data_IF_025560152173
#
_entry.id   IF_025560152173
#
_cell.length_a   1.000
_cell.length_b   1.000
_cell.length_c   1.000
_cell.angle_alpha   90.00
_cell.angle_beta   90.00
_cell.angle_gamma   90.00
#
_symmetry.space_group_name_H-M   'P 1'
#
loop_
_entity.id
_entity.type
_entity.pdbx_description
1 polymer ?
#
# COMPACT_ATOMS: atom_id res chain seq x y z
N UNK A 1 0.60 18.59 4.93
CA UNK A 1 1.23 18.75 3.66
C UNK A 1 0.87 17.44 2.46
N UNK A 2 1.10 16.74 1.49
CA UNK A 2 1.40 16.07 1.02
C UNK A 2 2.06 15.03 1.29
N UNK A 3 1.84 13.81 1.68
CA UNK A 3 2.49 12.89 2.45
C UNK A 3 2.95 11.83 1.43
N UNK A 4 3.99 11.09 0.99
CA UNK A 4 4.76 9.86 0.36
C UNK A 4 4.63 8.51 1.07
N UNK A 5 3.98 7.83 0.02
CA UNK A 5 3.66 6.38 0.77
C UNK A 5 3.60 4.99 -0.48
N UNK A 6 3.08 3.92 0.12
CA UNK A 6 3.17 2.91 -0.83
C UNK A 6 1.74 2.10 -0.23
N UNK A 7 1.38 1.79 -1.22
CA UNK A 7 -0.24 1.45 -1.38
C UNK A 7 -0.33 0.04 -2.06
N UNK A 8 -1.29 -0.79 -1.48
CA UNK A 8 -2.03 -2.01 -1.83
C UNK A 8 -3.36 -1.77 -1.64
N UNK A 9 -4.14 -2.46 -2.75
CA UNK A 9 -5.18 -2.16 -3.30
C UNK A 9 -6.00 -3.87 -3.66
N UNK A 10 -6.61 -4.47 -2.61
CA UNK A 10 -6.62 -5.49 -2.95
C UNK A 10 -8.20 -6.07 -2.55
N UNK A 11 -8.81 -6.96 -3.20
CA UNK A 11 -10.27 -8.09 -2.63
C UNK A 11 -9.95 -8.56 -1.43
N UNK A 12 -10.87 -8.92 -0.46
CA UNK A 12 -10.79 -9.50 0.52
C UNK A 12 -11.97 -11.08 -0.17
N UNK A 13 -11.67 -12.00 -0.92
CA UNK A 13 -12.20 -13.55 -1.52
C UNK A 13 -12.82 -13.76 -0.49
N UNK A 14 -12.71 -14.04 0.99
CA UNK A 14 -13.77 -14.80 1.92
C UNK A 14 -14.96 -14.04 2.11
N UNK A 15 -15.34 -13.04 2.07
CA UNK A 15 -16.96 -11.88 2.07
C UNK A 15 -18.05 -13.05 1.35
N UNK A 16 -18.66 -13.70 1.30
CA UNK A 16 -19.52 -14.46 0.55
C UNK A 16 -20.42 -13.07 0.48
N UNK A 17 -20.71 -12.71 -1.05
CA UNK A 17 -21.54 -11.86 -1.52
C UNK A 17 -21.19 -10.24 -1.80
N UNK A 18 -20.61 -9.91 -1.36
CA UNK A 18 -19.60 -8.53 -1.60
C UNK A 18 -18.45 -7.88 -1.38
N UNK A 19 -17.76 -8.52 -2.22
CA UNK A 19 -15.87 -8.78 -1.83
C UNK A 19 -15.75 -7.09 -2.28
N UNK A 20 -15.36 -6.17 -1.59
CA UNK A 20 -15.05 -5.08 -1.23
C UNK A 20 -13.37 -5.31 -1.61
N UNK A 21 -12.93 -4.12 -2.28
CA UNK A 21 -11.81 -3.85 -2.38
C UNK A 21 -11.18 -3.20 -1.51
N UNK A 22 -10.23 -3.05 -0.44
CA UNK A 22 -9.38 -2.60 0.44
C UNK A 22 -8.33 -1.74 0.17
N UNK A 23 -8.38 -0.68 0.33
CA UNK A 23 -7.00 0.55 0.15
C UNK A 23 -6.28 0.54 1.48
N UNK A 24 -4.96 -0.12 1.44
CA UNK A 24 -4.27 0.10 2.40
C UNK A 24 -2.81 0.64 2.00
N UNK A 25 -2.87 1.91 2.97
CA UNK A 25 -1.53 3.15 3.09
C UNK A 25 -0.49 3.01 3.52
N UNK A 26 0.80 2.35 3.38
CA UNK A 26 1.59 2.81 4.21
C UNK A 26 2.15 4.15 3.86
N UNK A 27 2.19 5.23 5.17
CA UNK A 27 2.67 6.37 4.97
C UNK A 27 3.83 6.50 5.69
N UNK A 28 5.29 7.42 4.63
CA UNK A 28 6.74 7.25 5.02
C UNK A 28 6.74 8.35 6.00
N UNK A 29 7.57 7.71 7.02
CA UNK A 29 8.35 9.33 7.86
C UNK A 29 6.80 9.58 8.82
N UNK A 30 6.36 8.79 9.37
CA UNK A 30 4.83 9.18 9.87
C UNK A 30 4.51 8.43 10.64
N UNK A 31 4.37 9.29 12.19
CA UNK A 31 3.94 8.46 13.29
C UNK A 31 2.81 8.82 14.24
N UNK A 32 2.15 9.51 13.59
CA UNK A 32 0.79 10.05 14.05
C UNK A 32 -0.57 9.37 14.01
N UNK A 33 -1.97 9.19 15.11
CA UNK A 33 -3.05 8.74 15.12
C UNK A 33 -3.82 9.46 14.03
N UNK A 34 -4.54 9.10 12.87
CA UNK A 34 -5.24 9.59 11.59
C UNK A 34 -6.48 8.78 11.99
N UNK A 35 -6.89 7.83 13.06
CA UNK A 35 -8.12 7.35 13.00
C UNK A 35 -9.55 8.58 12.63
N UNK A 36 -10.37 7.64 12.40
CA UNK A 36 -11.91 9.24 11.59
C UNK A 36 -11.55 10.09 10.39
N UNK A 37 -9.99 10.21 10.43
CA UNK A 37 -9.62 11.59 9.38
C UNK A 37 -10.20 10.55 8.16
N UNK A 38 -10.42 12.06 7.34
CA UNK A 38 -11.35 11.44 5.65
C UNK A 38 -9.61 11.90 5.50
N UNK A 39 -9.02 11.11 4.43
CA UNK A 39 -7.60 11.11 3.82
C UNK A 39 -8.12 11.42 1.73
N UNK A 40 -7.35 11.97 1.29
CA UNK A 40 -7.44 11.54 -0.32
C UNK A 40 -6.35 11.31 -0.75
N UNK A 41 -6.36 9.99 -1.21
CA UNK A 41 -4.93 9.21 -1.73
C UNK A 41 -4.99 9.09 -3.29
N UNK A 42 -3.71 9.78 -3.97
CA UNK A 42 -3.62 9.57 -5.73
C UNK A 42 -2.67 8.49 -5.82
N UNK A 43 -3.23 7.98 -7.06
CA UNK A 43 -2.26 6.94 -7.48
C UNK A 43 -0.93 7.18 -8.68
N UNK A 44 -0.28 7.32 -7.88
CA UNK A 44 1.35 7.88 -8.93
C UNK A 44 1.94 6.65 -10.17
N UNK A 45 2.28 5.75 -9.60
CA UNK A 45 3.11 4.81 -10.31
C UNK A 45 2.16 3.39 -9.90
N UNK A 46 1.77 2.35 -10.62
CA UNK A 46 1.53 1.00 -10.53
C UNK A 46 3.06 -0.08 -10.11
N UNK A 47 3.46 -0.45 -8.88
CA UNK A 47 4.75 -1.50 -8.67
C UNK A 47 4.40 -2.53 -9.17
N UNK A 48 3.07 -3.00 -9.13
CA UNK A 48 2.56 -4.89 -9.03
C UNK A 48 1.45 -5.03 -9.13
N UNK A 49 0.98 -6.42 -9.79
CA UNK A 49 -0.23 -7.01 -9.48
C UNK A 49 -0.91 -7.65 -8.10
N UNK A 50 -1.46 -7.79 -7.88
CA UNK A 50 -1.72 -8.50 -6.18
C UNK A 50 -1.43 -10.18 -6.86
N UNK A 51 -0.68 -10.62 -5.33
CA UNK A 51 -0.13 -11.97 -5.50
C UNK A 51 -0.45 -12.79 -3.97
N UNK A 52 -0.64 -13.92 -4.17
CA UNK A 52 -0.76 -14.51 -2.69
C UNK A 52 0.49 -15.02 -2.32
N UNK A 53 0.93 -14.88 -1.51
CA UNK A 53 2.04 -15.73 -0.58
C UNK A 53 1.91 -16.89 -0.20
N UNK A 54 2.69 -17.79 -0.06
CA UNK A 54 2.82 -18.68 0.81
C UNK A 54 2.99 -18.87 2.08
N UNK A 55 3.82 -17.85 3.02
CA UNK A 55 3.64 -17.36 3.97
C UNK A 55 3.97 -16.28 4.41
N UNK A 56 4.37 -15.85 5.29
CA UNK A 56 4.14 -14.34 6.13
C UNK A 56 5.68 -13.62 6.13
N UNK A 57 6.58 -14.66 5.89
CA UNK A 57 7.56 -14.13 5.28
C UNK A 57 8.10 -13.60 4.08
N UNK A 58 7.78 -14.47 3.00
CA UNK A 58 7.61 -14.04 1.82
C UNK A 58 6.37 -12.49 1.65
N UNK A 59 5.55 -12.35 1.71
CA UNK A 59 4.84 -11.66 2.04
C UNK A 59 5.40 -10.10 2.50
N UNK A 60 6.23 -9.85 4.17
CA UNK A 60 7.15 -8.99 4.33
C UNK A 60 8.27 -9.06 3.66
N UNK A 61 8.93 -9.86 2.68
CA UNK A 61 10.26 -9.67 2.05
C UNK A 61 9.54 -8.61 0.74
N UNK A 62 8.25 -9.16 0.02
CA UNK A 62 7.88 -7.78 -0.77
C UNK A 62 7.46 -6.93 -0.72
N UNK A 63 6.30 -6.77 1.03
CA UNK A 63 6.39 -5.69 1.22
C UNK A 63 7.91 -4.84 2.04
N UNK A 64 8.72 -5.26 1.79
CA UNK A 64 9.96 -4.53 1.89
C UNK A 64 10.62 -3.79 0.61
N UNK A 65 10.28 -4.93 -0.24
CA UNK A 65 10.92 -4.57 -1.61
C UNK A 65 10.03 -3.53 -2.24
N UNK A 66 8.82 -3.41 -2.09
CA UNK A 66 7.30 -2.39 -3.00
C UNK A 66 7.57 -1.28 -2.17
N UNK A 67 7.89 -1.03 -0.55
CA UNK A 67 8.53 0.34 0.15
C UNK A 67 9.91 0.82 -0.42
N UNK A 68 10.93 0.23 -0.92
CA UNK A 68 12.13 0.58 -1.38
C UNK A 68 11.94 0.72 -2.47
N UNK A 69 11.02 0.26 -3.80
CA UNK A 69 11.04 0.65 -4.99
C UNK A 69 10.02 1.94 -5.10
N UNK A 70 9.18 2.18 -4.16
CA UNK A 70 8.47 3.23 -3.93
C UNK A 70 9.48 4.71 -3.65
N UNK A 71 10.33 4.40 -2.63
CA UNK A 71 10.81 5.16 -2.25
C UNK A 71 12.10 5.89 -3.34
N UNK A 72 12.48 4.97 -3.78
CA UNK A 72 13.69 5.47 -5.21
C UNK A 72 12.69 5.69 -6.52
N UNK A 73 11.27 5.40 -6.66
CA UNK A 73 10.39 5.95 -7.32
C UNK A 73 10.35 7.38 -7.31
N UNK A 74 10.01 8.12 -6.02
CA UNK A 74 10.07 9.61 -5.08
C UNK A 74 11.26 10.08 -5.23
N UNK A 75 12.38 9.28 -5.23
CA UNK A 75 14.09 10.02 -5.40
C UNK A 75 14.20 10.59 -6.69
N UNK A 76 13.67 9.98 -7.61
CA UNK A 76 13.84 9.75 -9.57
C UNK A 76 12.49 10.92 -10.13
N UNK A 77 11.79 11.45 -9.24
CA UNK A 77 10.65 12.42 -9.85
C UNK A 77 10.52 13.05 -9.20
N UNK A 78 10.40 13.34 -7.80
CA UNK A 78 10.61 14.78 -7.03
C UNK A 78 11.50 15.71 -7.64
#
# INVERSE_FOLDING_TARGET
GVLQGVASLGVRPTLKHDAKAILEVHLFEFEQNIYGKRLRVEFLQKLRDEVKYPNVEALTQQIALDVKNAKNWFEQHD
#
